data_IF_662142428678
#
_entry.id   IF_662142428678
#
_cell.length_a   1.000
_cell.length_b   1.000
_cell.length_c   1.000
_cell.angle_alpha   90.00
_cell.angle_beta   90.00
_cell.angle_gamma   90.00
#
_symmetry.space_group_name_H-M   'P 1'
#
loop_
_entity.id
_entity.type
_entity.pdbx_description
1 polymer ?
#
# COMPACT_ATOMS: atom_id res chain seq x y z
N UNK A 1 25.76 25.13 24.23
CA UNK A 1 25.46 24.11 24.51
C UNK A 1 23.99 24.09 23.72
N UNK A 2 23.49 24.75 22.66
CA UNK A 2 22.28 25.29 22.74
C UNK A 2 21.88 24.17 20.99
N UNK A 3 23.10 23.87 20.39
CA UNK A 3 23.10 23.72 19.03
C UNK A 3 22.40 22.06 18.85
N UNK A 4 22.45 21.69 19.68
CA UNK A 4 22.30 19.95 19.74
C UNK A 4 20.44 20.15 20.08
N UNK A 5 19.96 20.77 20.63
CA UNK A 5 18.02 21.16 21.10
C UNK A 5 17.78 21.30 20.02
N UNK A 6 18.01 21.88 18.82
CA UNK A 6 17.60 22.75 17.60
C UNK A 6 17.49 21.83 16.64
N UNK A 7 18.13 20.77 16.55
CA UNK A 7 18.63 19.89 15.46
C UNK A 7 17.67 18.74 15.77
N UNK A 8 17.87 18.31 16.82
CA UNK A 8 16.33 17.15 17.23
C UNK A 8 15.01 17.36 17.03
N UNK A 9 15.04 18.89 17.63
CA UNK A 9 13.44 19.45 16.73
C UNK A 9 13.07 19.46 15.32
N UNK A 10 14.38 20.02 14.78
CA UNK A 10 13.84 19.88 13.20
C UNK A 10 13.84 18.63 12.78
N UNK A 11 14.63 17.67 13.27
CA UNK A 11 14.77 16.17 12.41
C UNK A 11 13.20 15.88 12.77
N UNK A 12 12.78 16.06 14.11
CA UNK A 12 10.82 15.25 14.37
C UNK A 12 10.18 16.11 13.70
N UNK A 13 10.41 17.02 13.25
CA UNK A 13 9.26 18.23 12.34
C UNK A 13 9.72 16.98 11.13
N UNK A 14 10.41 17.05 10.37
CA UNK A 14 10.66 16.64 9.24
C UNK A 14 10.24 15.20 8.93
N UNK A 15 10.51 14.18 10.43
CA UNK A 15 9.62 13.04 9.92
C UNK A 15 8.45 12.98 10.76
N UNK A 16 7.96 14.29 11.20
CA UNK A 16 5.99 13.97 11.55
C UNK A 16 5.68 14.68 9.62
N UNK A 17 6.61 15.19 8.83
CA UNK A 17 5.78 16.26 7.87
C UNK A 17 5.95 14.49 6.95
N UNK A 18 7.58 13.91 6.64
CA UNK A 18 7.22 13.38 5.61
C UNK A 18 6.29 11.75 6.35
N UNK A 19 5.76 11.39 7.02
CA UNK A 19 4.86 10.22 7.76
C UNK A 19 3.34 10.89 7.35
N UNK A 20 3.41 12.17 7.56
CA UNK A 20 1.91 13.26 6.87
C UNK A 20 1.73 12.52 5.55
N UNK A 21 2.85 13.30 5.12
CA UNK A 21 2.66 13.40 3.48
C UNK A 21 2.56 11.97 2.79
N UNK A 22 3.10 10.96 3.42
CA UNK A 22 3.46 9.72 2.66
C UNK A 22 1.87 9.38 3.36
N UNK A 23 1.15 9.51 4.19
CA UNK A 23 -0.07 8.77 4.45
C UNK A 23 -1.45 9.58 3.78
N UNK A 24 -1.12 10.85 3.13
CA UNK A 24 -2.09 11.66 2.17
C UNK A 24 -1.66 11.08 0.82
N UNK A 25 -0.80 10.64 0.61
CA UNK A 25 -0.08 10.16 -1.10
C UNK A 25 -1.29 9.02 -0.84
N UNK A 26 -0.76 7.88 0.19
CA UNK A 26 -1.62 6.78 0.29
C UNK A 26 -2.99 6.97 -0.09
N UNK A 27 -3.65 7.93 1.12
CA UNK A 27 -5.28 8.68 0.99
C UNK A 27 -5.35 9.15 -0.35
N UNK A 28 -4.59 9.29 -1.31
CA UNK A 28 -4.83 10.06 -2.78
C UNK A 28 -4.70 9.02 -4.04
N UNK A 29 -3.77 8.14 -3.59
CA UNK A 29 -3.77 6.66 -4.21
C UNK A 29 -5.02 5.82 -4.10
N UNK A 30 -5.21 5.51 -2.86
CA UNK A 30 -6.21 4.57 -2.64
C UNK A 30 -7.62 5.50 -3.08
N UNK A 31 -7.28 6.89 -3.10
CA UNK A 31 -8.96 7.34 -3.51
C UNK A 31 -9.14 7.68 -5.44
N UNK A 32 -8.15 7.72 -5.79
CA UNK A 32 -7.90 8.78 -7.05
C UNK A 32 -7.64 7.55 -8.03
N UNK A 33 -6.53 6.46 -8.15
CA UNK A 33 -6.21 5.29 -8.83
C UNK A 33 -7.20 4.01 -8.42
N UNK A 34 -8.18 4.38 -7.13
CA UNK A 34 -8.88 3.24 -6.68
C UNK A 34 -7.95 1.82 -6.13
N UNK A 35 -8.67 1.82 -5.11
CA UNK A 35 -8.16 0.17 -4.67
C UNK A 35 -8.01 -0.65 -5.31
N UNK A 36 -6.79 -1.68 -5.51
CA UNK A 36 -6.60 -2.79 -6.66
C UNK A 36 -7.89 -4.16 -6.31
N UNK A 37 -8.54 -4.13 -7.35
CA UNK A 37 -9.41 -4.98 -7.69
C UNK A 37 -8.76 -6.48 -7.28
N UNK A 38 -9.71 -7.59 -6.72
CA UNK A 38 -8.91 -8.56 -6.21
C UNK A 38 -9.52 -9.35 -7.62
N UNK A 39 -8.07 -10.30 -7.37
CA UNK A 39 -7.82 -11.34 -8.79
C UNK A 39 -9.78 -11.79 -9.18
N UNK A 40 -9.90 -12.53 -7.48
CA UNK A 40 -10.46 -13.59 -7.99
C UNK A 40 -12.31 -13.32 -8.34
N UNK A 41 -12.68 -11.79 -7.70
CA UNK A 41 -14.33 -11.74 -7.85
C UNK A 41 -14.29 -10.12 -8.10
N UNK A 42 -13.27 -9.62 -8.42
CA UNK A 42 -13.45 -8.12 -8.71
C UNK A 42 -13.96 -6.94 -7.78
N UNK A 43 -13.93 -7.03 -6.68
CA UNK A 43 -14.23 -6.51 -5.20
C UNK A 43 -13.06 -5.62 -5.19
N UNK A 44 -12.92 -4.54 -3.90
CA UNK A 44 -11.70 -3.74 -3.30
C UNK A 44 -10.94 -4.37 -2.74
N UNK A 45 -9.57 -4.69 -3.19
CA UNK A 45 -8.74 -5.68 -2.70
C UNK A 45 -8.42 -5.23 -1.47
N UNK A 46 -7.94 -5.82 -0.23
CA UNK A 46 -7.48 -5.17 1.21
C UNK A 46 -5.89 -5.61 1.47
N UNK A 47 -5.21 -6.56 0.65
CA UNK A 47 -4.15 -6.78 0.69
C UNK A 47 -3.43 -7.70 -0.70
N UNK A 48 -2.08 -7.56 -0.62
CA UNK A 48 -1.55 -8.49 -2.09
C UNK A 48 -0.77 -9.49 -1.61
N UNK A 49 -1.33 -10.73 -1.89
CA UNK A 49 -1.22 -12.27 -1.99
C UNK A 49 0.24 -11.96 -2.42
N UNK A 50 1.14 -12.32 -1.14
CA UNK A 50 3.23 -12.36 -2.14
C UNK A 50 3.14 -13.47 -3.16
N UNK A 51 2.63 -14.77 -2.51
CA UNK A 51 3.14 -15.81 -3.23
C UNK A 51 2.30 -15.85 -4.33
N UNK A 52 1.27 -15.09 -4.61
CA UNK A 52 0.73 -15.27 -6.06
C UNK A 52 0.95 -13.87 -6.66
N UNK A 53 1.71 -12.89 -5.95
CA UNK A 53 1.73 -11.84 -6.38
C UNK A 53 0.66 -10.84 -7.14
N UNK A 54 -0.33 -11.23 -6.09
CA UNK A 54 -1.97 -10.88 -6.71
C UNK A 54 -2.55 -9.81 -5.76
N UNK A 55 -3.32 -8.97 -6.23
CA UNK A 55 -4.34 -8.14 -5.13
C UNK A 55 -5.92 -9.23 -4.56
N UNK A 56 -6.04 -9.57 -3.21
CA UNK A 56 -6.88 -10.23 -3.13
C UNK A 56 -7.63 -9.67 -2.08
N UNK A 57 -9.02 -9.35 -1.67
CA UNK A 57 -10.20 -9.13 -1.14
C UNK A 57 -10.05 -10.28 0.29
N UNK A 58 -11.00 -9.26 1.59
CA UNK A 58 -11.13 -10.05 2.75
C UNK A 58 -11.71 -11.38 2.71
N UNK A 59 -12.09 -11.79 1.77
CA UNK A 59 -13.14 -12.88 1.42
C UNK A 59 -12.25 -13.97 0.68
N UNK A 60 -11.13 -13.63 0.27
CA UNK A 60 -9.99 -14.57 -0.76
C UNK A 60 -8.83 -14.10 0.19
N UNK A 61 -8.34 -15.12 1.28
CA UNK A 61 -7.63 -15.18 1.67
C UNK A 61 -6.19 -16.09 1.56
N UNK A 62 -5.59 -16.25 1.16
CA UNK A 62 -4.37 -17.52 0.58
C UNK A 62 -4.34 -18.42 1.57
N UNK A 63 -4.63 -19.83 1.28
CA UNK A 63 -4.34 -20.49 2.15
C UNK A 63 -2.54 -20.81 3.30
N UNK A 64 -2.06 -20.03 2.40
CA UNK A 64 -0.52 -19.83 3.53
C UNK A 64 -0.47 -19.44 4.73
N UNK A 65 -2.04 -18.47 5.00
CA UNK A 65 -1.96 -17.36 5.97
C UNK A 65 -2.10 -16.17 5.59
N UNK A 66 -1.45 -15.34 6.65
CA UNK A 66 -1.68 -14.04 7.11
C UNK A 66 0.22 -13.42 7.05
N UNK A 67 0.32 -14.97 6.67
CA UNK A 67 2.07 -14.18 6.80
C UNK A 67 2.11 -14.65 5.03
N UNK A 68 1.82 -15.02 4.10
CA UNK A 68 1.65 -14.47 2.90
C UNK A 68 0.89 -13.35 2.35
N UNK A 69 0.42 -12.07 2.67
CA UNK A 69 0.11 -11.63 2.45
C UNK A 69 0.65 -10.19 3.03
N UNK A 70 1.07 -8.60 2.28
CA UNK A 70 1.20 -8.06 2.53
C UNK A 70 0.00 -6.68 2.26
N UNK A 71 0.41 -5.75 2.98
CA UNK A 71 -0.73 -4.38 3.16
C UNK A 71 -0.48 -3.66 1.12
N UNK A 72 -1.34 -3.59 0.77
CA UNK A 72 -1.35 -2.63 -0.61
C UNK A 72 -0.79 -1.50 -0.23
N UNK A 73 0.98 -1.26 -0.72
CA UNK A 73 1.42 -0.11 -1.47
C UNK A 73 0.63 0.63 -2.27
N UNK A 74 1.55 1.86 -2.30
CA UNK A 74 0.96 3.05 -3.07
C UNK A 74 1.49 2.62 -4.66
N UNK A 75 2.34 1.92 -4.67
CA UNK A 75 2.95 1.48 -5.96
C UNK A 75 2.05 0.46 -6.54
N UNK A 76 0.96 -0.63 -6.03
CA UNK A 76 0.11 -1.45 -6.39
C UNK A 76 -1.04 -0.35 -6.77
N UNK A 77 -1.17 0.55 -6.30
CA UNK A 77 -2.40 1.33 -7.00
C UNK A 77 -2.62 1.63 -8.06
N UNK A 78 -1.30 1.74 -8.48
CA UNK A 78 -0.86 2.33 -10.18
C UNK A 78 -0.37 0.85 -11.14
N UNK A 79 -0.36 0.29 -10.17
CA UNK A 79 0.15 -1.64 -10.85
C UNK A 79 -1.27 -1.25 -11.82
N UNK A 80 -1.13 -1.70 -13.18
CA UNK A 80 -2.36 -2.43 -14.30
C UNK A 80 -2.07 -4.06 -13.74
N UNK A 81 -3.25 -4.38 -12.69
CA UNK A 81 -3.33 -5.13 -12.33
C UNK A 81 -4.24 -6.25 -13.54
N UNK A 82 -5.07 -5.68 -14.46
CA UNK A 82 -5.85 -6.36 -15.30
C UNK A 82 -4.85 -6.43 -16.11
N UNK A 83 -3.98 -5.56 -17.00
CA UNK A 83 -3.09 -6.00 -18.23
C UNK A 83 -2.02 -7.25 -17.87
N UNK A 84 -1.92 -7.67 -16.56
CA UNK A 84 -1.25 -8.81 -16.55
C UNK A 84 -2.39 -9.85 -15.90
N UNK A 85 -3.49 -9.83 -16.10
CA UNK A 85 -4.32 -10.78 -16.53
C UNK A 85 -4.68 -11.47 -17.90
N UNK A 86 -4.92 -10.44 -18.92
CA UNK A 86 -4.56 -10.43 -20.46
C UNK A 86 -3.53 -11.51 -21.17
N UNK A 87 -2.91 -11.37 -20.40
CA UNK A 87 -1.35 -11.60 -20.93
C UNK A 87 -0.76 -13.43 -20.85
N UNK A 88 -1.58 -14.37 -21.16
CA UNK A 88 -1.87 -15.85 -20.56
C UNK A 88 -2.35 -16.54 -21.65
#
# INVERSE_FOLDING_TARGET
MTGNRLSRLRTRLETGFADRLERLRWWYALRVAGAPRCAVCGDEAAWIAETEHEPRCFKHIPSEGMDAIREVRPEDCRTDWDAAADGS
#
